data_IF_298795753834
#
_entry.id   IF_298795753834
#
_cell.length_a   1.000
_cell.length_b   1.000
_cell.length_c   1.000
_cell.angle_alpha   90.00
_cell.angle_beta   90.00
_cell.angle_gamma   90.00
#
_symmetry.space_group_name_H-M   'P 1'
#
loop_
_entity.id
_entity.type
_entity.pdbx_description
1 polymer ?
#
# COMPACT_ATOMS: atom_id res chain seq x y z
N UNK A 1 21.28 -14.51 7.97
CA UNK A 1 19.40 -14.55 7.69
C UNK A 1 19.30 -15.45 6.13
N UNK A 2 18.35 -16.20 6.75
CA UNK A 2 18.04 -17.20 5.18
C UNK A 2 17.46 -16.34 4.28
N UNK A 3 17.93 -16.92 3.08
CA UNK A 3 17.98 -15.45 1.77
C UNK A 3 16.36 -15.56 1.58
N UNK A 4 15.18 -16.52 1.77
CA UNK A 4 13.88 -16.42 1.75
C UNK A 4 13.10 -16.04 2.89
N UNK A 5 13.70 -16.22 4.06
CA UNK A 5 13.12 -15.54 4.89
C UNK A 5 13.54 -14.11 4.76
N UNK A 6 14.52 -13.30 4.04
CA UNK A 6 14.72 -12.02 3.98
C UNK A 6 13.60 -11.69 3.47
N UNK A 7 13.84 -12.52 2.19
CA UNK A 7 12.42 -11.77 1.30
C UNK A 7 11.05 -11.98 1.68
N UNK A 8 10.73 -12.76 2.58
CA UNK A 8 9.30 -12.82 3.47
C UNK A 8 9.59 -11.56 4.16
N UNK A 9 10.29 -11.50 5.06
CA UNK A 9 10.13 -10.31 6.07
C UNK A 9 10.26 -8.82 5.35
N UNK A 10 10.93 -8.76 4.04
CA UNK A 10 10.74 -7.35 3.25
C UNK A 10 9.52 -7.61 2.80
N UNK A 11 9.01 -8.54 1.97
CA UNK A 11 7.59 -8.44 1.43
C UNK A 11 6.19 -8.07 2.33
N UNK A 12 6.41 -8.47 3.78
CA UNK A 12 5.44 -8.48 4.99
C UNK A 12 5.99 -6.60 5.03
N UNK A 13 7.44 -5.96 5.45
CA UNK A 13 7.35 -4.65 5.17
C UNK A 13 6.30 -3.88 4.18
N UNK A 14 6.96 -4.43 2.89
CA UNK A 14 6.45 -3.47 1.85
C UNK A 14 4.79 -3.64 1.91
N UNK A 15 3.94 -4.71 2.33
CA UNK A 15 2.93 -4.99 2.02
C UNK A 15 2.09 -3.73 3.13
N UNK A 16 3.05 -4.30 4.51
CA UNK A 16 2.33 -3.51 6.14
C UNK A 16 2.35 -1.98 5.51
N UNK A 17 3.71 -1.20 5.12
CA UNK A 17 4.44 -0.28 4.54
C UNK A 17 2.54 0.69 3.90
N UNK A 18 2.22 -0.04 2.54
CA UNK A 18 0.83 -0.25 2.06
C UNK A 18 0.25 0.21 2.30
N UNK A 19 -0.56 -0.97 3.17
CA UNK A 19 -1.19 -0.65 4.06
C UNK A 19 -1.75 0.39 4.75
N UNK A 20 -0.38 1.09 5.90
CA UNK A 20 -0.20 1.86 6.56
C UNK A 20 -0.65 3.81 5.75
N UNK A 21 0.18 3.48 4.19
CA UNK A 21 -0.07 4.52 3.47
C UNK A 21 -1.39 4.50 3.17
N UNK A 22 -1.92 3.70 2.43
CA UNK A 22 -3.07 3.56 2.37
C UNK A 22 -4.59 3.77 3.23
N UNK A 23 -4.66 3.38 4.57
CA UNK A 23 -5.47 3.71 5.79
C UNK A 23 -5.18 5.53 5.89
N UNK A 24 -4.02 6.12 5.54
CA UNK A 24 -3.54 7.37 6.27
C UNK A 24 -4.02 7.94 5.08
N UNK A 25 -3.95 7.63 3.67
CA UNK A 25 -4.45 8.55 2.72
C UNK A 25 -6.15 8.02 2.70
N UNK A 26 -6.60 7.15 2.75
CA UNK A 26 -7.56 7.55 2.46
C UNK A 26 -8.74 8.10 3.65
N UNK A 27 -7.80 8.12 5.41
CA UNK A 27 -8.63 9.18 5.96
C UNK A 27 -8.38 10.39 5.50
N UNK A 28 -7.06 10.64 5.26
CA UNK A 28 -7.03 12.17 4.94
C UNK A 28 -8.04 12.47 3.52
N UNK A 29 -8.05 11.43 2.81
CA UNK A 29 -8.67 12.20 1.19
C UNK A 29 -10.60 12.12 1.71
N UNK A 30 -10.22 10.88 2.08
CA UNK A 30 -11.81 10.19 1.84
C UNK A 30 -12.88 10.05 3.25
N UNK A 31 -12.33 10.56 4.18
CA UNK A 31 -13.14 10.54 5.73
C UNK A 31 -13.68 12.25 5.25
N UNK A 32 -14.96 12.53 4.40
CA UNK A 32 -15.24 13.24 4.83
C UNK A 32 -16.39 13.36 5.95
N UNK A 33 -15.92 13.65 6.69
CA UNK A 33 -16.25 14.52 8.08
C UNK A 33 -16.17 15.57 7.91
N UNK A 34 -17.74 16.54 7.81
CA UNK A 34 -17.51 18.21 7.95
C UNK A 34 -16.50 18.35 9.17
N UNK A 35 -16.93 17.68 10.24
CA UNK A 35 -15.79 17.94 11.35
C UNK A 35 -14.82 18.44 11.55
N UNK A 36 -13.76 17.86 9.95
CA UNK A 36 -12.13 18.52 10.01
C UNK A 36 -12.02 19.62 8.98
N UNK A 37 -13.20 19.86 8.48
CA UNK A 37 -13.04 21.28 7.15
C UNK A 37 -12.26 22.33 7.65
N UNK A 38 -12.59 23.00 9.13
CA UNK A 38 -12.03 24.13 9.64
C UNK A 38 -10.65 23.99 9.75
N UNK A 39 -9.90 22.57 10.01
CA UNK A 39 -8.76 22.22 10.11
C UNK A 39 -7.77 22.17 9.07
N UNK A 40 -9.13 21.28 7.78
CA UNK A 40 -7.88 21.69 6.74
C UNK A 40 -8.14 22.86 6.11
N UNK A 41 -8.45 23.58 6.39
CA UNK A 41 -8.97 25.45 5.68
C UNK A 41 -7.54 25.92 6.55
N UNK A 42 -7.69 25.46 7.59
CA UNK A 42 -6.57 25.98 8.89
C UNK A 42 -4.90 25.93 8.09
N UNK A 43 -4.86 24.42 7.94
CA UNK A 43 -3.47 23.88 7.17
C UNK A 43 -3.58 23.34 6.14
N UNK A 44 -3.53 24.23 5.34
CA UNK A 44 -4.54 23.49 4.01
C UNK A 44 -3.00 22.89 3.32
N UNK A 45 -1.80 23.75 3.06
CA UNK A 45 -0.41 23.16 2.56
C UNK A 45 0.20 22.07 3.70
N UNK A 46 0.21 21.77 4.99
CA UNK A 46 -0.27 19.95 5.78
C UNK A 46 -0.79 19.39 4.75
N UNK A 47 -2.44 19.25 5.27
CA UNK A 47 -3.18 18.28 4.16
C UNK A 47 -2.66 17.68 2.76
N UNK A 48 -2.48 18.91 2.28
CA UNK A 48 -2.09 18.78 0.47
C UNK A 48 -0.57 18.00 0.30
N UNK A 49 0.51 17.92 1.84
CA UNK A 49 1.50 17.14 1.32
C UNK A 49 1.66 16.13 2.15
N UNK A 50 0.77 15.57 2.77
CA UNK A 50 0.61 14.48 3.42
C UNK A 50 -0.27 13.56 2.66
N UNK A 51 -1.25 14.11 2.16
CA UNK A 51 -2.09 12.94 1.44
C UNK A 51 -1.22 12.76 0.26
N UNK A 52 -0.29 13.72 -0.11
CA UNK A 52 0.72 13.86 -1.37
C UNK A 52 1.27 12.59 -1.26
N UNK A 53 2.08 12.53 -0.01
CA UNK A 53 3.16 11.83 0.38
C UNK A 53 2.55 10.25 0.67
N UNK A 54 1.76 9.99 1.51
CA UNK A 54 1.03 8.47 1.83
C UNK A 54 0.66 8.13 0.29
N UNK A 55 0.00 9.00 -0.64
CA UNK A 55 -0.23 8.32 -2.04
C UNK A 55 0.80 7.88 -2.90
N UNK A 56 2.07 8.77 -2.72
CA UNK A 56 3.34 8.27 -3.47
C UNK A 56 4.22 7.29 -2.70
N UNK A 57 3.72 6.73 -1.24
CA UNK A 57 4.01 5.91 -0.82
C UNK A 57 3.85 4.79 -1.32
N UNK A 58 2.34 4.31 -0.85
CA UNK A 58 1.32 3.60 -1.56
C UNK A 58 1.66 3.20 -2.93
N UNK A 59 1.87 3.86 -3.53
CA UNK A 59 2.13 3.57 -5.54
C UNK A 59 3.65 2.94 -5.28
N UNK A 60 4.88 3.56 -4.59
CA UNK A 60 5.96 3.48 -4.51
C UNK A 60 6.21 1.93 -4.04
N UNK A 61 5.96 1.49 -2.98
CA UNK A 61 5.45 -0.17 -2.03
C UNK A 61 4.76 -0.98 -2.67
N UNK A 62 3.60 -0.63 -3.28
CA UNK A 62 3.06 -1.35 -4.22
C UNK A 62 3.58 -1.99 -5.40
N UNK A 63 4.22 -1.35 -6.28
CA UNK A 63 5.11 -1.17 -7.21
C UNK A 63 6.11 -2.21 -7.46
N UNK A 64 6.87 -2.08 -6.06
CA UNK A 64 8.06 -2.56 -5.69
C UNK A 64 7.63 -4.58 -5.54
N UNK A 65 6.25 -4.62 -5.00
CA UNK A 65 6.19 -5.83 -4.65
C UNK A 65 6.43 -6.95 -5.70
N UNK A 66 5.81 -6.48 -7.05
CA UNK A 66 5.55 -7.17 -8.24
C UNK A 66 6.65 -6.40 -9.46
N UNK A 67 7.92 -6.09 -9.09
CA UNK A 67 8.44 -5.43 -9.96
C UNK A 67 9.52 -6.63 -11.25
N UNK A 68 10.14 -6.10 -11.79
CA UNK A 68 10.47 -7.32 -12.98
C UNK A 68 11.68 -7.23 -12.61
N UNK A 69 12.50 -6.34 -12.08
CA UNK A 69 13.82 -6.63 -11.64
C UNK A 69 14.63 -7.95 -10.94
N UNK A 70 15.31 -8.36 -11.36
CA UNK A 70 16.03 -9.80 -10.90
C UNK A 70 16.83 -9.74 -9.32
N UNK A 71 17.46 -8.19 -9.23
CA UNK A 71 18.16 -7.72 -8.34
C UNK A 71 17.79 -7.46 -7.38
N UNK A 72 16.59 -7.23 -7.35
CA UNK A 72 15.21 -7.06 -6.10
C UNK A 72 14.24 -7.99 -5.72
N UNK A 73 13.93 -7.38 -4.37
CA UNK A 73 13.33 -7.94 -3.45
C UNK A 73 12.00 -7.85 -3.74
N UNK A 74 11.05 -8.84 -4.53
CA UNK A 74 9.99 -8.47 -5.22
C UNK A 74 8.95 -10.24 -5.01
N UNK A 75 7.89 -10.32 -5.46
CA UNK A 75 7.02 -11.62 -5.80
C UNK A 75 7.41 -12.69 -6.51
N UNK A 76 8.52 -12.14 -7.46
CA UNK A 76 8.38 -12.87 -8.92
C UNK A 76 10.15 -13.80 -7.89
N UNK A 77 11.06 -12.95 -7.91
CA UNK A 77 11.98 -13.69 -7.21
C UNK A 77 12.15 -14.93 -6.16
N UNK A 78 10.65 -13.84 -5.03
CA UNK A 78 10.80 -14.93 -4.11
C UNK A 78 9.63 -16.30 -4.58
N UNK A 79 9.27 -16.10 -5.77
CA UNK A 79 8.62 -17.68 -6.21
C UNK A 79 9.86 -18.56 -6.43
N UNK A 80 10.46 -17.52 -7.35
CA UNK A 80 11.84 -18.49 -8.15
C UNK A 80 12.76 -18.97 -7.07
N UNK A 81 12.90 -18.60 -5.80
CA UNK A 81 13.31 -19.08 -4.73
C UNK A 81 13.07 -20.41 -3.97
N UNK A 82 11.14 -20.01 -3.93
CA UNK A 82 10.60 -20.96 -3.78
C UNK A 82 10.69 -22.69 -4.84
N UNK A 83 10.54 -22.12 -5.44
CA UNK A 83 10.71 -23.25 -6.81
C UNK A 83 11.91 -23.98 -6.45
N UNK A 84 13.20 -23.71 -5.34
CA UNK A 84 14.17 -24.01 -5.19
C UNK A 84 14.35 -25.22 -4.01
N UNK A 85 13.13 -25.12 -3.21
CA UNK A 85 13.20 -25.46 -1.94
C UNK A 85 12.23 -26.57 -2.00
N UNK A 86 12.66 -27.65 -1.35
CA UNK A 86 11.76 -28.89 -1.01
C UNK A 86 10.81 -29.14 -0.47
N UNK A 87 10.42 -27.61 0.76
CA UNK A 87 9.20 -27.50 1.37
C UNK A 87 8.10 -27.04 0.34
N UNK A 88 8.62 -26.61 -1.01
CA UNK A 88 7.41 -26.44 -1.73
C UNK A 88 7.11 -27.03 -3.04
N UNK A 89 5.84 -27.84 -2.78
CA UNK A 89 5.90 -29.01 -3.79
C UNK A 89 4.98 -28.30 -4.92
N UNK A 90 5.15 -28.91 -6.42
CA UNK A 90 4.96 -27.97 -7.71
C UNK A 90 2.91 -27.74 -7.34
N UNK A 91 1.88 -28.38 -6.18
CA UNK A 91 0.88 -27.47 -6.42
C UNK A 91 0.94 -26.48 -5.43
N UNK A 92 1.73 -26.05 -4.36
CA UNK A 92 2.20 -24.87 -3.74
C UNK A 92 2.52 -23.45 -4.85
N UNK A 93 3.72 -23.58 -5.25
CA UNK A 93 4.10 -22.93 -6.37
C UNK A 93 2.92 -22.64 -7.33
N UNK A 94 2.33 -23.24 -8.49
CA UNK A 94 0.89 -22.99 -8.99
C UNK A 94 -0.23 -22.02 -7.91
N UNK A 95 -0.55 -22.44 -6.94
CA UNK A 95 -1.16 -22.02 -6.21
C UNK A 95 -0.73 -20.32 -6.02
N UNK A 96 0.59 -20.26 -5.57
CA UNK A 96 1.17 -18.86 -5.63
C UNK A 96 0.95 -17.80 -7.23
N UNK A 97 1.25 -18.86 -7.64
CA UNK A 97 1.43 -17.82 -9.13
C UNK A 97 0.32 -18.10 -9.59
N UNK A 98 -1.44 -18.82 -10.23
CA UNK A 98 -2.20 -18.01 -9.82
C UNK A 98 -3.04 -17.12 -9.14
N UNK A 99 -2.76 -16.81 -7.84
CA UNK A 99 -3.02 -15.60 -6.86
C UNK A 99 -2.11 -14.25 -7.28
N UNK A 100 -0.81 -14.75 -7.81
CA UNK A 100 0.02 -13.68 -8.36
C UNK A 100 -0.83 -12.80 -9.64
N UNK A 101 -0.85 -13.77 -10.46
CA UNK A 101 -1.28 -13.33 -12.20
C UNK A 101 -2.72 -12.62 -12.26
N UNK A 102 -4.07 -13.13 -11.15
CA UNK A 102 -4.99 -12.32 -10.94
C UNK A 102 -4.41 -10.62 -10.23
N UNK A 103 -3.76 -10.75 -9.21
CA UNK A 103 -3.15 -9.34 -9.21
C UNK A 103 -2.57 -8.82 -9.62
N UNK A 104 -1.73 -9.40 -10.62
CA UNK A 104 -1.21 -8.52 -11.85
C UNK A 104 -1.91 -7.53 -12.68
N UNK A 105 -3.31 -7.70 -12.64
CA UNK A 105 -4.10 -6.70 -13.74
C UNK A 105 -4.23 -5.14 -12.76
N UNK A 106 -4.23 -5.64 -11.31
CA UNK A 106 -4.17 -4.11 -10.41
C UNK A 106 -2.78 -3.37 -10.74
N UNK A 107 -1.80 -4.68 -10.80
CA UNK A 107 -0.80 -3.94 -10.62
C UNK A 107 0.14 -3.53 -11.76
N UNK A 108 -0.59 -3.72 -12.87
CA UNK A 108 -0.49 -2.86 -14.25
C UNK A 108 -0.88 -1.57 -14.03
N UNK A 109 -2.00 -1.47 -13.47
CA UNK A 109 -2.83 0.19 -13.52
C UNK A 109 -2.17 0.95 -12.59
N UNK A 110 -1.43 0.25 -11.04
CA UNK A 110 -0.28 0.53 -10.33
C UNK A 110 1.03 1.19 -10.60
N UNK A 111 1.31 0.72 -11.81
CA UNK A 111 2.92 0.96 -12.91
C UNK A 111 2.37 1.67 -13.28
N UNK A 112 1.19 2.29 -14.08
CA UNK A 112 0.16 3.34 -15.24
C UNK A 112 0.98 4.17 -14.24
N UNK A 113 0.06 4.59 -12.61
CA UNK A 113 0.26 5.17 -12.01
C UNK A 113 1.37 6.02 -11.51
N UNK A 114 2.17 4.78 -11.37
CA UNK A 114 3.97 5.34 -10.99
C UNK A 114 4.31 6.31 -12.39
N UNK A 115 4.33 5.66 -13.13
CA UNK A 115 4.93 5.98 -14.52
C UNK A 115 4.21 8.22 -14.98
N UNK A 116 2.92 7.91 -14.95
CA UNK A 116 2.36 9.18 -14.76
C UNK A 116 2.41 10.10 -13.56
N UNK A 117 2.50 9.89 -12.17
CA UNK A 117 2.77 10.20 -11.05
C UNK A 117 4.06 11.11 -10.78
N UNK A 118 5.29 10.28 -11.42
CA UNK A 118 6.68 10.57 -11.16
C UNK A 118 7.51 11.43 -13.03
N UNK A 119 7.04 10.87 -13.99
CA UNK A 119 7.11 11.31 -15.14
C UNK A 119 6.96 12.36 -15.58
N UNK A 120 5.29 12.34 -15.37
CA UNK A 120 4.42 13.99 -15.83
C UNK A 120 3.87 14.31 -15.25
N UNK A 121 5.14 14.63 -13.94
CA UNK A 121 4.95 16.00 -12.79
C UNK A 121 4.28 17.50 -13.80
N UNK A 122 3.03 17.18 -14.82
CA UNK A 122 2.91 18.83 -15.18
C UNK A 122 1.99 19.07 -14.39
N UNK A 123 2.24 20.60 -14.35
CA UNK A 123 1.13 21.91 -13.36
C UNK A 123 -0.14 21.67 -13.87
N UNK A 124 -0.52 20.97 -14.86
CA UNK A 124 -2.19 20.80 -15.02
C UNK A 124 -2.93 19.20 -14.84
N UNK A 125 -1.80 18.32 -14.57
CA UNK A 125 -2.75 17.33 -14.21
C UNK A 125 -3.01 17.30 -13.10
N UNK A 126 -4.52 16.71 -12.56
CA UNK A 126 -5.10 17.00 -11.42
C UNK A 126 -5.13 15.12 -11.02
N UNK A 127 -4.72 14.74 -9.48
CA UNK A 127 -4.95 13.92 -9.04
C UNK A 127 -5.99 13.08 -10.11
N UNK A 128 -7.35 13.56 -10.21
CA UNK A 128 -8.90 13.03 -10.71
C UNK A 128 -8.34 12.68 -12.02
N UNK A 129 -7.13 13.43 -12.81
CA UNK A 129 -6.52 13.11 -14.09
C UNK A 129 -5.59 11.74 -13.97
N UNK A 130 -4.91 11.56 -13.18
CA UNK A 130 -3.97 10.21 -12.94
C UNK A 130 -4.74 9.17 -13.06
N UNK A 131 -5.33 9.31 -11.82
CA UNK A 131 -6.24 7.79 -11.51
C UNK A 131 -7.48 7.71 -12.68
N UNK A 132 -7.29 8.62 -13.54
CA UNK A 132 -8.93 8.63 -14.60
C UNK A 132 -8.00 7.95 -15.66
N UNK A 133 -6.77 7.93 -15.98
CA UNK A 133 -5.96 7.64 -17.02
C UNK A 133 -5.53 6.06 -16.69
N UNK A 134 -5.16 6.21 -15.28
CA UNK A 134 -4.50 3.84 -14.88
C UNK A 134 -6.17 3.71 -14.65
N UNK A 135 -7.03 4.37 -14.88
CA UNK A 135 -8.21 3.50 -14.61
C UNK A 135 -8.46 2.78 -13.18
N UNK A 136 -7.96 3.03 -12.01
CA UNK A 136 -7.82 2.46 -10.70
C UNK A 136 -8.81 2.97 -10.11
N UNK A 137 -9.80 2.46 -8.69
CA UNK A 137 -10.57 3.11 -8.08
C UNK A 137 -9.81 2.90 -6.68
N UNK A 138 -9.97 3.44 -5.77
CA UNK A 138 -9.58 3.68 -4.53
C UNK A 138 -9.43 2.42 -3.43
N UNK A 139 -10.69 1.43 -3.66
CA UNK A 139 -10.91 -0.22 -3.27
C UNK A 139 -10.01 -1.28 -3.91
N UNK A 140 -9.53 -0.41 -5.08
CA UNK A 140 -8.44 -1.79 -6.01
C UNK A 140 -7.27 -1.90 -5.40
N UNK A 141 -6.84 -0.57 -4.62
CA UNK A 141 -5.35 -0.77 -3.90
C UNK A 141 -5.55 -1.49 -2.77
N UNK A 142 -6.72 -1.19 -1.98
CA UNK A 142 -6.98 -2.84 -1.03
C UNK A 142 -7.05 -4.23 -1.01
N UNK A 143 -7.82 -4.05 -2.37
CA UNK A 143 -8.14 -5.07 -2.73
C UNK A 143 -6.54 -6.14 -3.08
N UNK A 144 -5.56 -5.23 -3.87
CA UNK A 144 -4.54 -5.59 -3.91
C UNK A 144 -3.85 -5.67 -2.94
N UNK A 145 -3.63 -5.23 -1.80
CA UNK A 145 -2.88 -5.32 -0.52
C UNK A 145 -3.57 -6.72 -0.08
N UNK A 146 -5.19 -6.85 -0.11
CA UNK A 146 -5.51 -7.91 0.69
C UNK A 146 -5.02 -9.19 0.10
N UNK A 147 -5.09 -9.45 -1.37
CA UNK A 147 -4.02 -10.26 -1.71
C UNK A 147 -3.11 -11.06 -1.70
N UNK A 148 -2.21 -9.60 -1.54
CA UNK A 148 -0.57 -9.82 -1.64
C UNK A 148 -0.51 -10.71 0.27
N UNK A 149 -1.46 -9.95 1.11
CA UNK A 149 -1.05 -10.34 2.26
C UNK A 149 -1.43 -11.95 2.52
N UNK A 150 -2.74 -12.12 1.64
CA UNK A 150 -2.92 -14.05 1.50
C UNK A 150 -1.60 -14.80 0.89
N UNK A 151 -1.35 -14.07 0.14
CA UNK A 151 -0.29 -14.66 -0.73
C UNK A 151 1.17 -15.09 0.29
N UNK A 152 1.33 -14.00 0.73
CA UNK A 152 2.78 -13.87 1.68
C UNK A 152 2.10 -14.77 3.29
N UNK A 153 0.63 -14.37 3.79
CA UNK A 153 0.54 -15.68 4.81
C UNK A 153 0.78 -17.35 4.35
N UNK A 154 0.30 -17.58 3.31
CA UNK A 154 0.22 -18.97 2.57
C UNK A 154 1.77 -19.50 2.67
N UNK A 155 2.80 -18.71 1.76
CA UNK A 155 4.04 -18.69 1.82
C UNK A 155 4.47 -18.98 3.24
N UNK A 156 3.99 -18.33 4.06
CA UNK A 156 4.74 -18.43 5.59
C UNK A 156 4.30 -19.66 6.39
N UNK A 157 3.14 -19.41 6.09
CA UNK A 157 2.70 -21.19 6.79
C UNK A 157 2.95 -22.38 5.77
N UNK A 158 3.66 -22.44 4.83
CA UNK A 158 4.34 -24.00 4.28
C UNK A 158 5.79 -23.68 4.79
N UNK A 159 6.32 -22.18 4.53
CA UNK A 159 7.82 -21.97 5.31
C UNK A 159 8.26 -22.67 6.55
N UNK A 160 7.38 -21.60 7.54
CA UNK A 160 7.66 -21.90 8.98
C UNK A 160 6.40 -21.65 9.86
N UNK A 161 5.35 -22.86 9.18
CA UNK A 161 4.18 -22.53 10.10
C UNK A 161 3.75 -21.01 10.77
N UNK A 162 4.27 -20.02 10.00
CA UNK A 162 3.81 -18.84 10.56
C UNK A 162 2.76 -17.88 10.01
N UNK A 163 1.96 -17.06 10.42
CA UNK A 163 1.27 -16.00 9.92
C UNK A 163 1.40 -14.78 10.43
N UNK A 164 1.82 -13.66 9.59
CA UNK A 164 1.51 -12.38 9.70
C UNK A 164 0.49 -11.47 10.12
N UNK A 165 0.57 -11.14 11.21
CA UNK A 165 -0.87 -10.39 11.51
C UNK A 165 -0.86 -8.92 10.76
N UNK A 166 -1.28 -8.62 9.95
CA UNK A 166 -1.32 -7.34 9.20
C UNK A 166 -2.25 -5.89 9.74
N UNK A 167 -2.48 -6.33 11.24
CA UNK A 167 -3.43 -5.99 12.08
C UNK A 167 -3.15 -4.39 12.29
N UNK A 168 -2.22 -4.11 11.79
CA UNK A 168 -1.55 -2.31 12.18
C UNK A 168 -2.99 -1.55 11.00
N UNK A 169 -3.61 -1.15 12.06
CA UNK A 169 -4.90 -0.14 11.71
C UNK A 169 -4.57 1.38 11.92
N UNK A 170 -3.74 2.41 11.01
CA UNK A 170 -3.78 3.55 10.76
C UNK A 170 -4.85 4.51 10.72
N UNK A 171 -6.16 3.68 10.45
CA UNK A 171 -7.04 4.40 10.19
C UNK A 171 -7.48 5.20 11.85
N UNK A 172 -7.05 4.55 12.82
CA UNK A 172 -7.23 5.37 14.10
C UNK A 172 -6.07 6.33 14.29
N UNK A 173 -5.24 5.99 14.28
CA UNK A 173 -3.89 6.70 14.51
C UNK A 173 -3.97 8.18 13.76
N UNK A 174 -4.26 7.96 12.69
CA UNK A 174 -4.38 9.64 11.65
C UNK A 174 -5.74 10.13 12.13
N UNK A 175 -6.84 9.59 12.92
CA UNK A 175 -8.09 9.70 13.47
C UNK A 175 -7.96 10.49 14.33
N UNK A 176 -7.04 9.94 15.27
CA UNK A 176 -6.77 10.51 16.96
C UNK A 176 -6.01 11.22 16.37
N UNK A 177 -4.96 11.55 15.56
CA UNK A 177 -4.55 13.14 15.38
C UNK A 177 -5.27 14.01 14.43
N UNK A 178 -6.00 13.89 13.65
CA UNK A 178 -7.42 14.93 13.77
C UNK A 178 -7.90 15.30 14.39
N UNK A 179 -8.97 14.40 15.32
CA UNK A 179 -9.35 14.57 16.48
C UNK A 179 -8.72 15.61 17.62
N UNK A 180 -7.58 14.85 17.67
CA UNK A 180 -6.10 16.09 19.11
C UNK A 180 -6.40 17.73 18.13
N UNK A 181 -5.94 17.75 16.89
CA UNK A 181 -6.18 18.73 15.97
C UNK A 181 -7.51 19.82 16.36
N UNK A 182 -8.39 19.26 16.35
CA UNK A 182 -10.05 19.56 16.22
C UNK A 182 -10.30 20.00 17.64
N UNK A 183 -9.82 19.05 18.94
CA UNK A 183 -10.17 19.77 20.01
C UNK A 183 -8.76 21.07 20.27
N UNK A 184 -7.72 20.89 19.99
CA UNK A 184 -7.01 22.19 20.11
C UNK A 184 -7.19 23.47 19.99
N UNK A 185 -8.12 22.94 18.51
CA UNK A 185 -8.89 24.37 17.93
C UNK A 185 -10.11 24.84 18.81
N UNK A 186 -11.11 23.92 19.40
CA UNK A 186 -12.32 24.40 20.25
C UNK A 186 -11.56 24.93 21.54
N UNK A 187 -10.56 24.77 21.80
CA UNK A 187 -9.83 25.08 23.08
C UNK A 187 -9.44 26.72 22.82
N UNK A 188 -8.92 27.04 21.59
CA UNK A 188 -8.46 28.33 21.50
C UNK A 188 -9.68 29.12 21.42
N UNK A 189 -10.71 28.72 20.33
CA UNK A 189 -12.27 29.44 20.77
C UNK A 189 -12.67 29.96 21.60
N UNK A 190 -12.33 29.55 23.08
CA UNK A 190 -13.17 29.52 24.05
C UNK A 190 -12.16 30.63 25.55
N UNK A 191 -11.25 30.33 25.09
CA UNK A 191 -10.12 31.40 25.63
C UNK A 191 -9.96 32.82 25.07
#
# INVERSE_FOLDING_TARGET
MNKIENHINQMRQFISVSKLAYDAWWTLAGESSDNYNGIRQKFPTHFQFSRYSYLTTLIVTLYMTMEKRTDTINMMNLVNLLKQEPLFKPEHIQHIEEKLDNAKLIWDKIKILRCNQFAHFNYNLSLTSVFAEANIKPNEFKQFISQLEKVINYISRIYNKSSHAFNSDHTYSTRQFMDYLLLQEKKKQMA
#
